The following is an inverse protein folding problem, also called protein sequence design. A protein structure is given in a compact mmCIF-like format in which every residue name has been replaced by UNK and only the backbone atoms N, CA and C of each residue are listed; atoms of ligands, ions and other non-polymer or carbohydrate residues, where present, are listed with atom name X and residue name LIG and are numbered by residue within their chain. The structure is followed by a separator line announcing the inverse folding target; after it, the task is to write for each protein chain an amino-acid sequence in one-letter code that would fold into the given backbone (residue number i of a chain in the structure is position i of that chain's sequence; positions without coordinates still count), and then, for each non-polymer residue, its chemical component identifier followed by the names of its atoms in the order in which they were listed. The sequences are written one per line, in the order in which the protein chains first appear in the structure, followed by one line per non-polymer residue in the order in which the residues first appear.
data_IF_725380087300
#
_entry.id   IF_725380087300
#
_cell.length_a   1.000
_cell.length_b   1.000
_cell.length_c   1.000
_cell.angle_alpha   90.00
_cell.angle_beta   90.00
_cell.angle_gamma   90.00
#
_symmetry.space_group_name_H-M   'P 1'
#
loop_
_entity.id
_entity.type
_entity.pdbx_description
1 polymer ?
#
# COMPACT_ATOMS: atom_id res chain seq x y z
N UNK A 1 21.05 1.18 8.52
CA UNK A 1 20.84 2.67 8.19
C UNK A 1 21.31 2.80 6.26
N UNK A 2 21.94 1.90 5.67
CA UNK A 2 22.31 2.28 3.95
C UNK A 2 21.33 1.84 3.21
N UNK A 3 20.62 0.51 3.42
CA UNK A 3 19.25 0.57 2.65
C UNK A 3 18.16 1.59 2.56
N UNK A 4 17.90 2.42 3.97
CA UNK A 4 16.88 3.41 3.97
C UNK A 4 17.12 4.30 3.42
N UNK A 5 18.98 4.98 3.16
CA UNK A 5 19.45 5.91 2.23
C UNK A 5 19.42 5.46 1.15
N UNK A 6 19.29 4.28 0.82
CA UNK A 6 19.32 3.59 -1.18
C UNK A 6 17.94 4.61 -1.41
N UNK A 7 16.66 3.82 -0.42
CA UNK A 7 15.42 3.71 -0.67
C UNK A 7 14.92 5.47 -0.72
N UNK A 8 14.86 6.30 0.08
CA UNK A 8 15.17 7.30 0.15
C UNK A 8 15.57 7.72 -1.03
N UNK A 9 16.80 8.46 -1.87
CA UNK A 9 17.45 8.37 -2.93
C UNK A 9 16.44 8.16 -4.31
N UNK A 10 16.54 7.22 -4.22
CA UNK A 10 15.34 6.49 -4.98
C UNK A 10 14.48 7.05 -4.98
N UNK A 11 13.03 7.22 -4.11
CA UNK A 11 11.88 8.12 -3.69
C UNK A 11 12.46 9.50 -3.99
N UNK A 12 13.33 10.32 -3.55
CA UNK A 12 13.70 11.73 -4.06
C UNK A 12 14.10 11.89 -5.34
N UNK A 13 14.33 10.72 -6.00
CA UNK A 13 14.79 10.99 -7.48
C UNK A 13 13.28 11.15 -8.27
N UNK A 14 12.16 10.00 -7.49
CA UNK A 14 11.10 9.77 -8.66
C UNK A 14 9.84 10.66 -7.41
N UNK A 15 9.89 11.77 -7.21
CA UNK A 15 8.38 12.74 -6.48
C UNK A 15 7.40 12.63 -7.04
N UNK A 16 6.83 11.91 -7.95
CA UNK A 16 5.71 11.66 -8.65
C UNK A 16 5.05 10.25 -8.23
N UNK A 17 6.03 9.49 -7.94
CA UNK A 17 5.96 8.27 -7.32
C UNK A 17 5.63 7.81 -5.68
N UNK A 18 6.19 8.60 -4.83
CA UNK A 18 5.93 9.09 -3.61
C UNK A 18 4.40 9.60 -3.46
N UNK A 19 4.32 10.43 -4.76
CA UNK A 19 2.56 11.43 -3.85
C UNK A 19 1.79 10.46 -4.63
N UNK A 20 1.71 9.37 -5.61
CA UNK A 20 0.92 8.60 -5.67
C UNK A 20 0.47 7.16 -4.77
N UNK A 21 1.88 6.97 -4.16
CA UNK A 21 1.73 5.77 -2.92
C UNK A 21 1.13 6.50 -1.55
N UNK A 22 1.19 7.63 -1.69
CA UNK A 22 0.83 8.63 -0.30
C UNK A 22 -0.57 8.76 -0.67
N UNK A 23 -1.33 8.93 -1.87
CA UNK A 23 -2.64 9.10 -2.06
C UNK A 23 -3.09 7.96 -2.02
N UNK A 24 -3.10 7.01 -2.28
CA UNK A 24 -3.63 5.70 -2.21
C UNK A 24 -3.83 5.24 -0.92
N UNK A 25 -2.51 4.88 -0.28
CA UNK A 25 -2.47 4.48 1.21
C UNK A 25 -3.65 5.41 2.02
N UNK A 26 -3.71 6.47 1.57
CA UNK A 26 -4.35 7.97 2.67
C UNK A 26 -5.74 7.22 1.77
N UNK A 27 -6.36 6.64 0.97
CA UNK A 27 -7.40 6.94 0.55
C UNK A 27 -7.71 5.30 1.33
N UNK A 28 -7.14 4.26 0.96
CA UNK A 28 -7.75 3.31 2.15
C UNK A 28 -7.63 3.62 3.31
N UNK A 29 -6.76 4.23 4.01
CA UNK A 29 -7.39 4.86 5.76
C UNK A 29 -8.38 5.47 6.13
N UNK A 30 -8.88 6.38 4.85
CA UNK A 30 -10.18 6.95 4.97
C UNK A 30 -11.08 5.92 5.02
N UNK A 31 -10.91 4.74 4.05
CA UNK A 31 -12.09 4.04 3.68
C UNK A 31 -12.25 2.81 5.22
N UNK A 32 -11.01 2.65 5.14
CA UNK A 32 -11.06 2.02 7.12
C UNK A 32 -11.66 2.45 8.04
N UNK A 33 -11.83 3.78 7.97
CA UNK A 33 -12.65 4.52 9.12
C UNK A 33 -14.05 4.71 8.57
N UNK A 34 -14.43 4.96 7.29
CA UNK A 34 -15.74 5.47 6.98
C UNK A 34 -16.82 3.65 7.07
N UNK A 35 -16.02 2.78 6.49
CA UNK A 35 -16.94 1.31 6.06
C UNK A 35 -17.36 0.97 7.36
N UNK A 36 -16.98 1.44 8.85
CA UNK A 36 -17.04 0.71 10.06
C UNK A 36 -18.29 1.61 10.19
N UNK A 37 -17.90 3.12 10.06
CA UNK A 37 -19.23 4.18 10.51
C UNK A 37 -20.23 3.84 10.35
N UNK A 38 -20.76 3.52 8.70
CA UNK A 38 -21.44 3.03 7.84
C UNK A 38 -22.76 1.89 8.20
N UNK A 39 -21.73 1.49 8.58
CA UNK A 39 -22.04 -0.23 8.82
C UNK A 39 -22.72 0.21 9.90
N UNK A 40 -22.38 0.73 11.12
CA UNK A 40 -22.64 0.87 12.28
C UNK A 40 -23.88 1.75 12.19
N UNK A 41 -24.07 3.06 11.76
CA UNK A 41 -25.75 3.48 11.13
C UNK A 41 -26.30 2.74 10.31
N UNK A 42 -26.08 1.45 9.18
CA UNK A 42 -27.06 1.10 9.01
C UNK A 42 -27.79 -0.30 10.03
N UNK A 43 -27.13 -0.37 10.90
CA UNK A 43 -27.50 -1.38 12.31
C UNK A 43 -28.46 -0.65 13.05
N UNK A 44 -28.26 1.02 13.14
CA UNK A 44 -29.28 1.38 13.91
C UNK A 44 -30.27 1.61 13.13
N UNK A 45 -30.66 1.89 11.72
CA UNK A 45 -31.93 2.11 11.03
C UNK A 45 -32.66 1.20 10.95
N UNK A 46 -31.74 -0.26 10.70
CA UNK A 46 -32.61 -2.13 10.68
C UNK A 46 -32.84 -2.24 12.17
N UNK A 47 -32.20 -2.02 13.67
CA UNK A 47 -32.83 -1.99 14.49
C UNK A 47 -33.71 -1.67 15.32
N UNK A 48 -33.25 0.33 15.37
CA UNK A 48 -34.27 1.36 15.75
C UNK A 48 -35.58 2.36 14.78
N UNK A 49 -35.36 2.57 13.95
CA UNK A 49 -36.08 2.81 12.74
C UNK A 49 -36.62 2.03 11.78
N UNK A 50 -37.07 0.67 12.15
CA UNK A 50 -37.11 -0.07 10.65
C UNK A 50 -38.03 0.45 9.57
N UNK A 51 -38.05 0.48 8.65
CA UNK A 51 -38.58 1.53 7.12
C UNK A 51 -37.69 0.75 5.81
N UNK A 52 -38.25 -0.53 5.15
CA UNK A 52 -38.27 -0.99 4.59
C UNK A 52 -37.58 -0.07 3.41
N UNK A 53 -38.23 1.16 2.64
CA UNK A 53 -37.46 1.78 1.94
C UNK A 53 -36.09 2.00 2.27
N UNK A 54 -35.92 2.53 4.05
CA UNK A 54 -34.51 3.56 3.85
C UNK A 54 -33.47 2.17 4.24
N UNK A 55 -33.88 1.18 4.64
CA UNK A 55 -33.26 -0.45 4.81
C UNK A 55 -32.53 -0.50 3.46
N UNK A 56 -33.88 -0.64 2.46
CA UNK A 56 -33.18 -0.70 0.78
C UNK A 56 -32.30 0.42 0.03
N UNK A 57 -32.79 1.59 0.50
CA UNK A 57 -31.32 2.63 0.12
C UNK A 57 -30.46 2.91 0.54
N UNK A 58 -30.39 2.66 2.17
CA UNK A 58 -28.91 2.56 2.71
C UNK A 58 -28.13 1.40 2.62
N UNK A 59 -28.66 0.33 2.28
CA UNK A 59 -28.36 -1.02 2.13
C UNK A 59 -27.33 -0.70 0.59
N UNK A 60 -28.48 -0.36 -0.54
CA UNK A 60 -27.81 -0.28 -2.04
C UNK A 60 -26.48 0.36 -1.66
N UNK A 61 -26.58 1.80 -1.00
CA UNK A 61 -25.49 2.77 -1.09
C UNK A 61 -24.24 2.11 -0.53
N UNK A 62 -24.28 1.53 0.44
CA UNK A 62 -22.98 0.57 1.16
C UNK A 62 -22.62 -0.73 -0.11
N UNK A 63 -23.43 -1.27 -0.51
CA UNK A 63 -23.11 -1.92 -1.67
C UNK A 63 -22.16 -0.98 -2.73
N UNK A 64 -22.87 -0.09 -3.38
CA UNK A 64 -22.11 0.61 -4.37
C UNK A 64 -21.27 1.44 -3.92
N UNK A 65 -20.84 1.63 -2.30
CA UNK A 65 -19.37 1.93 -2.03
C UNK A 65 -18.44 1.06 -2.10
N UNK A 66 -18.76 -0.96 -1.48
CA UNK A 66 -18.11 -1.44 -1.82
C UNK A 66 -17.63 -1.94 -3.11
N UNK A 67 -18.39 -1.53 -4.12
CA UNK A 67 -17.96 -1.93 -5.27
C UNK A 67 -17.12 -0.92 -5.93
N UNK A 68 -17.55 0.51 -5.63
CA UNK A 68 -16.43 1.46 -6.26
C UNK A 68 -14.58 1.55 -5.19
N UNK A 69 -14.98 1.13 -3.86
CA UNK A 69 -13.66 1.09 -3.08
C UNK A 69 -13.08 -0.14 -3.96
N UNK A 70 -13.60 -1.09 -3.77
CA UNK A 70 -12.96 -2.37 -4.57
C UNK A 70 -12.17 -2.50 -5.89
N UNK A 71 -12.87 -1.06 -6.55
CA UNK A 71 -12.34 -1.29 -8.38
C UNK A 71 -11.46 0.01 -8.10
N UNK A 72 -11.36 1.21 -7.85
CA UNK A 72 -10.17 1.84 -6.73
C UNK A 72 -8.90 1.02 -6.29
N UNK A 73 -8.80 0.29 -5.42
CA UNK A 73 -8.19 -0.57 -4.23
C UNK A 73 -7.64 -1.34 -5.89
N UNK A 74 -8.26 -1.74 -6.58
CA UNK A 74 -7.27 -2.64 -7.76
C UNK A 74 -6.88 -1.83 -8.51
N UNK A 75 -7.22 -0.95 -8.86
CA UNK A 75 -6.64 0.52 -9.88
C UNK A 75 -5.50 0.69 -9.27
N UNK A 76 -5.20 0.55 -7.79
CA UNK A 76 -4.50 1.22 -6.76
C UNK A 76 -3.09 0.41 -6.86
N UNK A 77 -3.71 -1.12 -6.69
CA UNK A 77 -2.73 -2.29 -6.62
C UNK A 77 -1.73 -2.51 -8.17
N UNK A 78 -2.92 -2.38 -9.68
CA UNK A 78 -1.76 -2.29 -10.55
C UNK A 78 -0.82 -1.29 -10.73
N UNK A 79 -1.25 -0.04 -10.12
CA UNK A 79 -0.26 0.77 -10.41
C UNK A 79 0.98 0.89 -9.42
N UNK A 80 1.06 0.13 -8.32
CA UNK A 80 1.97 0.20 -7.02
C UNK A 80 2.80 -1.15 -7.58
N UNK A 81 1.90 -1.99 -8.26
CA UNK A 81 3.05 -2.99 -9.03
C UNK A 81 4.12 -2.39 -10.15
N UNK A 82 3.11 -1.86 -11.12
CA UNK A 82 3.98 -1.18 -12.32
C UNK A 82 4.92 -0.68 -11.56
N UNK A 83 4.79 0.22 -11.19
CA UNK A 83 5.95 1.24 -9.87
C UNK A 83 7.18 0.41 -9.38
N UNK A 84 6.55 -0.57 -8.62
CA UNK A 84 7.46 -1.94 -7.77
C UNK A 84 8.07 -2.09 -9.12
N UNK A 85 7.91 -2.63 -10.24
CA UNK A 85 8.87 -3.54 -10.92
C UNK A 85 9.54 -2.55 -11.85
N UNK A 86 9.18 -1.37 -12.01
CA UNK A 86 9.71 -0.51 -12.49
C UNK A 86 11.49 0.38 -11.71
N UNK A 87 11.43 -0.21 -10.24
CA UNK A 87 12.61 -0.12 -9.25
C UNK A 87 12.82 -1.01 -9.31
N UNK A 88 12.41 -2.18 -9.25
CA UNK A 88 13.42 -3.38 -9.02
C UNK A 88 14.22 -3.23 -10.38
N UNK A 89 13.79 -3.23 -11.65
CA UNK A 89 14.42 -2.78 -13.17
C UNK A 89 15.38 -2.24 -12.65
N UNK A 90 15.00 -0.70 -12.61
CA UNK A 90 15.95 -0.06 -12.57
C UNK A 90 17.54 -0.10 -11.74
N UNK A 91 17.16 -0.89 -10.38
CA UNK A 91 18.51 -1.56 -9.60
C UNK A 91 19.06 -2.36 -10.04
N UNK A 92 17.92 -3.61 -10.76
CA UNK A 92 18.82 -4.47 -11.17
C UNK A 92 19.91 -3.85 -12.47
N UNK A 93 19.67 -2.91 -13.21
CA UNK A 93 20.42 -2.59 -14.16
C UNK A 93 21.15 -1.40 -13.58
N UNK A 94 21.66 -0.84 -12.53
CA UNK A 94 22.52 -0.36 -11.81
C UNK A 94 23.73 -1.79 -11.18
N UNK A 95 22.81 -2.72 -10.81
CA UNK A 95 23.98 -3.73 -10.32
C UNK A 95 24.36 -4.07 -11.72
N UNK A 96 23.77 -4.60 -12.69
CA UNK A 96 24.44 -5.50 -13.66
C UNK A 96 25.89 -4.57 -14.62
N UNK A 97 25.31 -3.01 -14.30
CA UNK A 97 26.40 -2.13 -15.04
C UNK A 97 28.01 -2.56 -13.62
N UNK A 98 27.52 -2.16 -12.38
CA UNK A 98 28.62 -2.71 -11.61
C UNK A 98 29.27 -3.77 -11.87
N UNK A 99 28.40 -5.06 -11.92
CA UNK A 99 29.42 -6.34 -12.49
C UNK A 99 29.99 -6.39 -13.70
N UNK A 100 29.10 -5.55 -14.72
CA UNK A 100 30.05 -5.17 -16.21
C UNK A 100 31.37 -4.33 -16.14
N UNK A 101 31.39 -3.59 -14.96
CA UNK A 101 32.70 -2.63 -14.91
C UNK A 101 33.95 -3.37 -14.21
N UNK A 102 33.09 -4.28 -13.34
CA UNK A 102 34.39 -4.94 -12.15
C UNK A 102 35.53 -6.18 -12.71
N UNK A 103 36.31 -5.89 -11.99
CA UNK A 103 37.32 -6.56 -12.64
C UNK A 103 37.33 -8.23 -13.01
N UNK A 104 37.67 -8.20 -14.27
CA UNK A 104 37.36 -9.51 -14.92
C UNK A 104 37.50 -10.79 -13.74
N UNK A 105 38.57 -10.54 -13.35
CA UNK A 105 38.66 -12.31 -11.90
C UNK A 105 37.98 -12.29 -11.44
N UNK A 106 37.19 -10.80 -10.62
CA UNK A 106 36.16 -11.11 -10.11
C UNK A 106 34.69 -11.56 -10.30
N UNK A 107 34.43 -10.94 -11.30
CA UNK A 107 33.01 -11.75 -12.24
C UNK A 107 33.27 -12.59 -12.93
N UNK A 108 34.05 -13.45 -13.35
CA UNK A 108 34.80 -14.47 -14.02
C UNK A 108 34.43 -15.93 -13.14
N UNK A 109 34.53 -15.49 -11.88
CA UNK A 109 33.89 -16.21 -10.50
C UNK A 109 32.69 -16.71 -10.06
N UNK A 110 31.65 -16.03 -10.79
CA UNK A 110 30.23 -16.55 -10.78
C UNK A 110 29.47 -16.80 -12.12
N UNK A 111 28.79 -17.78 -12.06
CA UNK A 111 27.85 -17.82 -13.25
C UNK A 111 26.90 -16.74 -13.50
N UNK A 112 27.21 -16.50 -14.57
CA UNK A 112 26.01 -15.29 -15.12
C UNK A 112 24.41 -15.49 -15.32
N UNK A 113 23.92 -16.93 -15.00
CA UNK A 113 22.67 -17.00 -15.16
C UNK A 113 22.39 -16.96 -13.77
N UNK A 114 23.49 -17.40 -12.67
CA UNK A 114 23.08 -17.60 -11.10
C UNK A 114 23.08 -16.15 -10.77
N UNK A 115 24.03 -15.08 -11.05
CA UNK A 115 23.58 -14.12 -10.92
C UNK A 115 22.75 -13.22 -11.34
N UNK A 116 22.90 -13.71 -12.35
CA UNK A 116 21.20 -12.55 -12.89
C UNK A 116 20.06 -12.32 -12.30
N UNK A 117 19.75 -14.13 -11.73
CA UNK A 117 18.46 -14.81 -11.09
C UNK A 117 19.07 -14.04 -9.62
N UNK A 118 20.09 -14.29 -9.42
CA UNK A 118 20.06 -13.47 -7.69
C UNK A 118 20.08 -11.92 -7.40
N UNK A 119 20.30 -11.56 -8.23
CA UNK A 119 20.10 -9.85 -8.67
C UNK A 119 18.42 -9.29 -8.62
N UNK A 120 17.95 -10.25 -9.47
CA UNK A 120 16.65 -10.13 -9.42
C UNK A 120 15.57 -10.60 -8.30
N UNK A 121 15.74 -11.51 -7.38
CA UNK A 121 15.26 -12.19 -6.63
C UNK A 121 15.56 -11.10 -5.41
N UNK A 122 16.97 -10.79 -5.32
CA UNK A 122 16.90 -9.90 -4.22
C UNK A 122 16.54 -8.39 -4.43
N UNK A 123 16.62 -7.90 -5.24
CA UNK A 123 15.94 -6.61 -6.00
C UNK A 123 14.71 -6.82 -5.60
N UNK A 124 13.98 -8.13 -5.83
CA UNK A 124 12.63 -7.75 -5.43
C UNK A 124 11.93 -8.00 -4.07
N UNK A 125 12.92 -8.70 -3.50
CA UNK A 125 12.76 -8.62 -2.37
C UNK A 125 12.87 -7.60 -1.03
N UNK A 126 13.83 -6.62 -1.35
CA UNK A 126 13.97 -4.77 -1.37
C UNK A 126 13.27 -4.60 -1.46
N UNK A 127 12.87 -4.16 -2.62
CA UNK A 127 10.86 -3.47 -3.38
C UNK A 127 10.32 -4.16 -2.26
N UNK A 128 9.85 -5.40 -2.43
CA UNK A 128 8.84 -5.79 -1.67
C UNK A 128 8.82 -5.27 -0.54
N UNK A 129 9.67 -5.51 0.20
CA UNK A 129 9.96 -5.23 1.47
C UNK A 129 9.44 -3.60 2.13
N UNK A 130 10.49 -2.67 0.87
CA UNK A 130 9.70 -1.76 1.03
C UNK A 130 8.25 -1.01 1.14
N UNK A 131 7.94 -1.55 0.51
CA UNK A 131 6.22 -0.73 -0.17
C UNK A 131 5.63 -1.69 0.93
N UNK A 132 5.36 -3.00 1.38
CA UNK A 132 4.51 -3.87 2.20
C UNK A 132 4.79 -3.51 3.44
N UNK A 133 5.77 -3.54 4.20
CA UNK A 133 6.22 -3.12 5.24
C UNK A 133 6.92 -1.59 5.67
N UNK A 134 7.48 -1.14 5.47
CA UNK A 134 8.06 -0.04 5.68
C UNK A 134 7.02 1.17 5.17
N UNK A 135 6.38 1.60 3.75
CA UNK A 135 5.65 2.23 3.38
C UNK A 135 3.83 2.06 4.46
N UNK A 136 3.52 0.38 4.01
CA UNK A 136 2.57 -0.10 4.87
C UNK A 136 2.09 0.31 6.22
N UNK A 137 3.02 0.11 6.81
CA UNK A 137 3.62 -0.13 8.41
C UNK A 137 2.63 1.52 8.58
N UNK A 138 3.67 2.67 8.05
CA UNK A 138 3.20 3.97 8.64
C UNK A 138 1.58 4.30 8.41
N UNK A 139 0.76 3.42 7.44
CA UNK A 139 -0.61 4.09 7.07
C UNK A 139 -0.99 2.80 8.01
N UNK A 140 -0.76 1.98 8.35
CA UNK A 140 -1.54 0.94 9.17
C UNK A 140 -1.91 1.62 10.86
N UNK A 141 -0.31 2.22 11.58
CA UNK A 141 0.15 2.93 12.56
C UNK A 141 -1.22 3.75 12.64
N UNK A 142 -0.92 4.80 11.59
CA UNK A 142 -2.51 5.85 11.34
C UNK A 142 -3.62 5.67 11.73
N UNK A 143 -4.32 4.37 11.03
CA UNK A 143 -4.92 3.79 11.05
C UNK A 143 -5.67 3.22 12.47
N UNK A 144 -4.98 2.85 12.73
CA UNK A 144 -5.32 2.13 14.42
C UNK A 144 -5.29 3.31 15.43
N UNK A 145 -4.44 4.10 15.04
CA UNK A 145 -4.80 5.17 15.71
C UNK A 145 -6.35 5.91 15.38
N UNK A 146 -6.38 6.01 14.64
CA UNK A 146 -8.11 7.14 13.94
C UNK A 146 -8.66 6.13 14.46
N UNK A 147 -8.75 4.63 14.31
CA UNK A 147 -9.64 3.66 14.70
C UNK A 147 -9.80 3.51 16.34
N UNK A 148 -8.73 4.06 17.38
CA UNK A 148 -9.11 4.28 18.88
C UNK A 148 -9.76 5.14 19.26
N UNK A 149 -9.80 6.55 18.20
CA UNK A 149 -9.73 7.51 18.76
C UNK A 149 -11.13 7.77 18.23
N UNK A 150 -11.82 6.71 17.42
CA UNK A 150 -12.78 6.80 16.82
C UNK A 150 -13.74 5.88 18.07
N UNK A 151 -13.51 5.06 18.53
CA UNK A 151 -14.37 4.08 19.69
C UNK A 151 -14.07 4.82 20.48
N UNK A 152 -13.28 6.05 21.28
CA UNK A 152 -13.27 6.50 22.55
C UNK A 152 -14.46 7.49 22.38
N UNK A 153 -14.34 8.60 21.34
CA UNK A 153 -15.34 9.38 20.57
C UNK A 153 -16.86 8.83 20.85
N UNK A 154 -17.07 7.38 20.54
CA UNK A 154 -18.81 6.70 20.82
C UNK A 154 -18.48 6.45 21.96
N UNK A 155 -17.49 5.82 22.39
CA UNK A 155 -17.69 5.23 24.04
C UNK A 155 -18.58 6.53 25.11
N UNK A 156 -17.34 7.95 24.93
CA UNK A 156 -17.79 8.79 25.43
C UNK A 156 -19.38 9.37 25.08
N UNK A 157 -19.58 8.97 24.63
CA UNK A 157 -21.39 9.67 24.17
C UNK A 157 -22.24 8.69 24.70
N UNK A 158 -21.76 7.73 24.92
CA UNK A 158 -22.59 6.25 25.69
C UNK A 158 -22.97 6.64 27.13
N UNK A 159 -21.41 6.97 27.91
CA UNK A 159 -21.21 7.27 28.97
C UNK A 159 -21.86 9.08 29.27
#
# INVERSE_FOLDING_TARGET
MELLRFVYKNFCENKRLLIFIIMGNFLTFVLALVVPYLNGFYFNIVIYTPSKEKIIKFGCLIVGLGVITTMLTYCFNIYKTKVQSQLVFKTMNEIIRCVQYSDYSESSKFNPSYLHQKINIDANKIWSFVFDNIISSVFQSLTIIGVIIAIGKINKKIS
#
